data_IF_963840773043
#
_entry.id   IF_963840773043
#
_cell.length_a   1.000
_cell.length_b   1.000
_cell.length_c   1.000
_cell.angle_alpha   90.00
_cell.angle_beta   90.00
_cell.angle_gamma   90.00
#
_symmetry.space_group_name_H-M   'P 1'
#
loop_
_entity.id
_entity.type
_entity.pdbx_description
1 polymer ?
#
# COMPACT_ATOMS: atom_id res chain seq x y z
N UNK A 1 3.21 -23.56 -28.57
CA UNK A 1 4.04 -22.46 -27.64
C UNK A 1 3.53 -21.16 -28.17
N UNK A 2 3.94 -20.33 -27.04
CA UNK A 2 3.29 -18.78 -27.30
C UNK A 2 4.83 -17.75 -27.09
N UNK A 3 5.39 -17.20 -27.93
CA UNK A 3 6.29 -15.91 -27.17
C UNK A 3 5.56 -14.92 -27.25
N UNK A 4 5.65 -14.11 -26.27
CA UNK A 4 5.72 -12.75 -25.72
C UNK A 4 6.47 -11.98 -25.19
N UNK A 5 7.95 -12.76 -25.34
CA UNK A 5 8.88 -11.88 -25.15
C UNK A 5 9.47 -10.00 -25.54
N UNK A 6 9.70 -9.67 -24.86
CA UNK A 6 9.93 -7.78 -25.22
C UNK A 6 8.57 -7.11 -26.25
N UNK A 7 7.72 -7.29 -25.25
CA UNK A 7 6.48 -7.03 -26.20
C UNK A 7 5.55 -5.70 -25.21
N UNK A 8 6.44 -5.34 -23.83
CA UNK A 8 6.37 -4.09 -22.99
C UNK A 8 4.92 -4.32 -22.22
N UNK A 9 4.71 -5.84 -21.94
CA UNK A 9 3.76 -5.93 -20.76
C UNK A 9 4.09 -5.59 -19.45
N UNK A 10 3.30 -4.68 -19.03
CA UNK A 10 3.26 -3.76 -17.45
C UNK A 10 2.80 -4.58 -16.32
N UNK A 11 3.10 -4.10 -15.56
CA UNK A 11 2.84 -4.59 -13.98
C UNK A 11 1.77 -6.38 -14.06
N UNK A 12 0.98 -6.46 -14.56
CA UNK A 12 -0.13 -7.35 -14.42
C UNK A 12 0.00 -8.26 -15.78
N UNK A 13 0.38 -9.84 -15.65
CA UNK A 13 -0.42 -10.66 -16.61
C UNK A 13 -1.40 -11.78 -16.44
N UNK A 14 -2.63 -11.21 -17.25
CA UNK A 14 -3.69 -12.71 -16.83
C UNK A 14 -3.40 -14.12 -17.69
N UNK A 15 -3.52 -14.85 -17.23
CA UNK A 15 -3.02 -16.21 -17.84
C UNK A 15 -4.27 -16.76 -18.22
N UNK A 16 -6.15 -16.50 -17.61
CA UNK A 16 -7.11 -16.30 -18.09
C UNK A 16 -7.61 -16.24 -19.74
N UNK A 17 -6.51 -15.45 -20.33
CA UNK A 17 -6.89 -14.93 -21.30
C UNK A 17 -6.26 -15.31 -22.54
N UNK A 18 -5.51 -17.05 -22.10
CA UNK A 18 -4.67 -17.81 -22.97
C UNK A 18 -5.68 -18.36 -23.77
N UNK A 19 -5.43 -18.37 -24.80
CA UNK A 19 -6.05 -20.04 -25.50
C UNK A 19 -5.39 -21.59 -24.25
N UNK A 20 -6.78 -22.43 -24.17
CA UNK A 20 -6.85 -23.94 -23.52
C UNK A 20 -5.62 -24.93 -24.03
N UNK A 21 -5.41 -24.91 -25.37
CA UNK A 21 -3.94 -25.43 -25.84
C UNK A 21 -3.26 -25.42 -25.79
N UNK A 22 -2.45 -23.94 -24.84
CA UNK A 22 -1.34 -23.02 -24.78
C UNK A 22 -0.31 -24.05 -24.14
N UNK A 23 0.53 -24.86 -24.69
CA UNK A 23 1.68 -25.40 -23.13
C UNK A 23 2.66 -24.47 -22.92
N UNK A 24 3.23 -23.83 -24.00
CA UNK A 24 4.46 -23.44 -23.27
C UNK A 24 4.50 -21.26 -24.03
N UNK A 25 4.83 -20.77 -23.01
CA UNK A 25 5.03 -19.27 -23.01
C UNK A 25 6.49 -18.67 -22.62
N UNK A 26 6.60 -17.24 -23.36
CA UNK A 26 7.76 -16.98 -22.77
C UNK A 26 7.56 -15.44 -22.53
N UNK A 27 7.77 -15.20 -21.32
CA UNK A 27 7.04 -13.59 -20.96
C UNK A 27 8.74 -12.85 -20.29
N UNK A 28 9.50 -13.48 -20.92
CA UNK A 28 11.23 -13.01 -20.88
C UNK A 28 10.85 -10.86 -21.40
N UNK A 29 11.44 -9.99 -20.62
CA UNK A 29 11.88 -8.87 -20.99
C UNK A 29 11.05 -8.31 -21.16
N UNK A 30 9.78 -8.39 -20.00
CA UNK A 30 9.03 -7.85 -19.65
C UNK A 30 8.67 -7.23 -18.28
N UNK A 31 7.89 -5.65 -17.97
CA UNK A 31 7.86 -5.70 -16.61
C UNK A 31 6.72 -6.17 -15.89
N UNK A 32 6.56 -7.66 -15.38
CA UNK A 32 5.60 -8.56 -15.35
C UNK A 32 5.70 -8.14 -14.01
N UNK A 33 5.27 -7.56 -12.76
CA UNK A 33 5.19 -8.18 -11.30
C UNK A 33 3.98 -9.13 -10.48
N UNK A 34 2.68 -9.12 -11.43
CA UNK A 34 1.83 -9.96 -10.90
C UNK A 34 1.34 -10.85 -12.44
N UNK A 35 1.01 -12.14 -11.64
CA UNK A 35 0.32 -13.04 -12.68
C UNK A 35 -0.70 -13.63 -12.19
N UNK A 36 -1.92 -13.50 -12.74
CA UNK A 36 -3.28 -13.32 -12.48
C UNK A 36 -4.00 -14.86 -12.76
N UNK A 37 -4.42 -15.65 -12.47
CA UNK A 37 -4.75 -17.25 -13.32
C UNK A 37 -4.02 -18.10 -13.30
N UNK A 38 -3.17 -18.41 -12.92
CA UNK A 38 -1.68 -18.92 -13.22
C UNK A 38 -2.15 -20.23 -12.82
N UNK A 39 -2.49 -20.28 -11.96
CA UNK A 39 -3.20 -21.40 -10.92
C UNK A 39 -4.56 -20.67 -10.22
N UNK A 40 -5.61 -21.88 -10.28
CA UNK A 40 -7.03 -21.83 -9.28
C UNK A 40 -6.70 -22.37 -7.96
N UNK A 41 -7.21 -21.13 -7.06
CA UNK A 41 -7.04 -21.98 -5.79
C UNK A 41 -8.55 -21.91 -4.83
N UNK A 42 -8.89 -23.64 -4.34
CA UNK A 42 -10.26 -22.97 -3.86
C UNK A 42 -9.77 -23.75 -2.15
N UNK A 43 -10.20 -22.73 -0.96
CA UNK A 43 -10.27 -22.63 0.10
C UNK A 43 -11.37 -23.54 0.82
N UNK A 44 -10.90 -24.73 1.15
CA UNK A 44 -11.60 -25.46 1.87
C UNK A 44 -12.14 -24.91 3.48
N UNK A 45 -13.37 -25.40 4.09
CA UNK A 45 -13.44 -24.99 5.19
C UNK A 45 -13.17 -25.09 6.06
N UNK A 46 -12.16 -26.00 6.23
CA UNK A 46 -10.92 -26.45 7.10
C UNK A 46 -9.67 -25.72 6.93
N UNK A 47 -9.99 -24.64 5.93
CA UNK A 47 -8.37 -23.64 5.55
C UNK A 47 -7.14 -24.82 4.59
N UNK A 48 -7.73 -25.77 4.19
CA UNK A 48 -6.85 -26.23 3.17
C UNK A 48 -7.02 -25.68 1.81
N UNK A 49 -6.30 -25.79 1.26
CA UNK A 49 -6.10 -25.60 -0.11
C UNK A 49 -5.79 -26.30 -1.60
N UNK A 50 -6.55 -26.57 -2.02
CA UNK A 50 -6.46 -26.90 -3.14
C UNK A 50 -6.24 -26.14 -4.51
N UNK A 51 -4.96 -26.62 -5.19
CA UNK A 51 -4.52 -25.66 -6.07
C UNK A 51 -4.22 -26.54 -7.71
N UNK A 52 -5.02 -26.32 -8.43
CA UNK A 52 -4.92 -26.80 -10.26
C UNK A 52 -4.41 -25.64 -10.84
N UNK A 53 -3.60 -25.82 -11.94
CA UNK A 53 -3.07 -25.47 -12.99
C UNK A 53 -4.28 -24.96 -14.21
N UNK A 54 -4.03 -23.66 -14.45
CA UNK A 54 -5.81 -23.35 -15.51
C UNK A 54 -5.03 -23.63 -16.89
N UNK A 55 -3.66 -23.81 -16.70
CA UNK A 55 -3.55 -24.22 -18.66
C UNK A 55 -2.57 -25.62 -18.18
N UNK A 56 -1.85 -26.29 -19.16
CA UNK A 56 -1.22 -27.59 -19.07
C UNK A 56 -0.20 -27.33 -19.39
N UNK A 57 0.95 -25.72 -18.63
CA UNK A 57 1.88 -25.68 -19.00
C UNK A 57 2.89 -26.56 -18.67
N UNK A 58 4.07 -26.98 -19.48
CA UNK A 58 5.01 -27.54 -19.47
C UNK A 58 6.33 -26.66 -19.71
N UNK A 59 6.13 -25.56 -20.38
CA UNK A 59 7.28 -24.48 -20.31
C UNK A 59 7.18 -22.78 -19.93
N UNK A 60 7.39 -22.20 -19.21
CA UNK A 60 7.12 -20.79 -18.61
C UNK A 60 8.14 -20.47 -18.44
N UNK A 61 8.84 -19.23 -18.89
CA UNK A 61 9.85 -18.49 -18.80
C UNK A 61 9.13 -17.14 -18.71
N UNK A 62 9.86 -16.28 -17.90
CA UNK A 62 9.42 -14.91 -16.41
C UNK A 62 10.41 -14.61 -16.56
N UNK A 63 10.47 -12.76 -16.76
CA UNK A 63 11.34 -11.76 -15.98
C UNK A 63 11.59 -12.01 -15.24
N UNK A 64 12.81 -10.99 -14.66
CA UNK A 64 13.02 -10.74 -13.36
C UNK A 64 11.96 -10.68 -12.29
N UNK A 65 11.08 -8.99 -12.71
CA UNK A 65 9.69 -9.26 -11.78
C UNK A 65 9.09 -10.48 -11.56
N UNK A 66 8.82 -11.42 -12.02
CA UNK A 66 8.10 -12.63 -11.61
C UNK A 66 8.62 -12.91 -10.11
N UNK A 67 10.17 -12.30 -9.30
CA UNK A 67 10.36 -12.79 -8.34
C UNK A 67 10.17 -11.55 -7.23
N UNK A 68 8.88 -11.01 -7.43
CA UNK A 68 7.89 -10.44 -6.58
C UNK A 68 6.46 -11.25 -5.93
N UNK A 69 6.14 -11.90 -7.35
CA UNK A 69 4.91 -12.48 -6.87
C UNK A 69 4.94 -14.00 -6.62
N UNK A 70 4.65 -13.79 -5.28
CA UNK A 70 4.53 -15.15 -4.48
C UNK A 70 3.45 -15.79 -4.53
N UNK A 71 2.07 -15.05 -4.24
CA UNK A 71 0.64 -15.88 -4.15
C UNK A 71 0.62 -17.12 -5.06
N UNK A 72 1.10 -16.65 -6.66
CA UNK A 72 0.55 -17.34 -8.03
C UNK A 72 1.70 -18.25 -8.26
N UNK A 73 2.98 -17.92 -8.22
CA UNK A 73 4.28 -18.71 -8.71
C UNK A 73 4.70 -19.29 -7.53
N UNK A 74 4.18 -19.53 -6.17
CA UNK A 74 4.55 -20.19 -5.47
C UNK A 74 3.66 -21.74 -5.27
N UNK A 75 2.28 -20.86 -5.17
CA UNK A 75 1.14 -22.56 -5.23
C UNK A 75 1.44 -22.80 -7.14
N UNK A 76 2.03 -22.21 -8.13
CA UNK A 76 2.54 -23.10 -9.27
C UNK A 76 3.50 -23.95 -9.17
N UNK A 77 4.79 -24.02 -8.38
CA UNK A 77 5.76 -24.47 -7.87
C UNK A 77 5.30 -25.20 -7.30
N UNK A 78 4.36 -25.41 -5.77
CA UNK A 78 4.57 -26.69 -5.14
C UNK A 78 3.42 -27.52 -5.95
N UNK A 79 2.68 -27.09 -6.90
CA UNK A 79 1.69 -27.69 -7.25
C UNK A 79 2.65 -29.13 -8.63
N UNK A 80 3.69 -28.13 -8.94
CA UNK A 80 4.24 -28.73 -9.95
C UNK A 80 5.93 -29.04 -9.68
N UNK A 81 6.12 -28.97 -8.31
CA UNK A 81 7.56 -29.61 -7.67
C UNK A 81 8.29 -30.34 -8.55
N UNK A 82 7.70 -31.75 -8.59
CA UNK A 82 8.01 -32.89 -9.12
C UNK A 82 8.45 -32.69 -10.57
N UNK A 83 7.64 -32.14 -11.39
CA UNK A 83 7.76 -31.92 -12.54
C UNK A 83 8.91 -31.42 -13.14
N UNK A 84 9.13 -29.95 -12.13
CA UNK A 84 10.08 -28.60 -12.43
C UNK A 84 11.38 -29.35 -11.91
N UNK A 85 11.47 -29.84 -10.87
CA UNK A 85 12.62 -30.48 -10.45
C UNK A 85 13.19 -32.03 -10.90
N UNK A 86 12.41 -32.97 -11.29
CA UNK A 86 12.57 -33.59 -12.58
C UNK A 86 13.26 -33.46 -13.95
N UNK A 87 12.53 -31.92 -14.48
CA UNK A 87 13.17 -31.37 -15.43
C UNK A 87 12.16 -31.66 -16.63
N UNK A 88 10.77 -32.33 -16.30
CA UNK A 88 9.59 -32.81 -17.41
C UNK A 88 8.87 -31.60 -17.69
N UNK A 89 8.91 -30.39 -16.47
CA UNK A 89 8.52 -28.92 -16.78
C UNK A 89 9.67 -27.89 -16.97
N UNK A 90 9.66 -26.84 -17.86
CA UNK A 90 10.81 -26.29 -18.15
C UNK A 90 10.44 -24.83 -17.66
N UNK A 91 10.65 -24.53 -16.07
CA UNK A 91 10.40 -23.50 -15.91
C UNK A 91 11.75 -21.89 -15.47
N UNK A 92 11.75 -21.54 -15.82
CA UNK A 92 12.92 -20.50 -15.85
C UNK A 92 12.57 -18.84 -15.66
N UNK A 93 13.15 -18.23 -14.65
CA UNK A 93 13.38 -16.66 -14.65
C UNK A 93 14.41 -15.99 -15.09
N UNK A 94 14.35 -14.90 -15.31
CA UNK A 94 15.63 -13.84 -15.39
C UNK A 94 15.98 -13.77 -14.42
N UNK A 95 17.41 -13.13 -14.18
CA UNK A 95 17.96 -12.96 -13.30
C UNK A 95 18.53 -11.23 -13.50
N UNK A 96 18.91 -10.36 -12.49
CA UNK A 96 19.39 -9.05 -12.59
C UNK A 96 20.36 -8.67 -14.56
N UNK A 97 20.88 -9.89 -14.34
CA UNK A 97 21.71 -9.69 -15.90
C UNK A 97 20.78 -10.08 -16.89
N UNK A 98 19.43 -10.27 -17.02
CA UNK A 98 18.73 -10.65 -17.31
C UNK A 98 18.82 -12.10 -18.83
N UNK A 99 19.36 -12.89 -17.60
CA UNK A 99 19.89 -14.45 -18.41
C UNK A 99 19.01 -14.95 -17.63
N UNK A 100 18.41 -16.35 -18.28
CA UNK A 100 17.69 -16.78 -18.02
C UNK A 100 17.93 -18.16 -17.09
N UNK A 101 17.53 -18.41 -16.16
CA UNK A 101 18.17 -19.31 -15.30
C UNK A 101 16.74 -20.24 -14.90
N UNK A 102 17.20 -21.65 -14.08
CA UNK A 102 16.01 -22.60 -13.72
C UNK A 102 15.23 -21.76 -12.31
N UNK A 103 14.23 -21.78 -12.93
CA UNK A 103 13.20 -21.31 -11.22
C UNK A 103 13.41 -21.54 -10.30
N UNK A 104 13.67 -20.98 -9.41
CA UNK A 104 13.47 -21.66 -7.49
C UNK A 104 13.13 -20.88 -7.07
N UNK A 105 12.96 -20.99 -5.15
CA UNK A 105 12.13 -20.37 -4.45
C UNK A 105 12.96 -19.68 -3.01
N UNK A 106 14.52 -19.48 -3.82
CA UNK A 106 15.12 -18.86 -2.79
C UNK A 106 14.85 -17.32 -3.30
N UNK A 107 14.81 -16.08 -2.18
CA UNK A 107 14.71 -15.11 -1.98
C UNK A 107 15.78 -14.45 -1.29
N UNK A 108 16.92 -13.12 -1.55
CA UNK A 108 17.94 -12.62 -1.07
C UNK A 108 16.90 -11.80 -0.53
N UNK A 109 18.08 -11.65 0.97
CA UNK A 109 17.53 -10.16 1.89
C UNK A 109 18.46 -9.53 1.91
N UNK A 110 19.24 -8.81 1.23
CA UNK A 110 20.45 -8.10 1.09
C UNK A 110 20.81 -7.56 2.54
N UNK A 111 20.18 -6.88 2.80
CA UNK A 111 20.01 -5.91 4.65
C UNK A 111 20.30 -6.35 5.19
N UNK A 112 21.82 -6.94 6.19
CA UNK A 112 21.81 -7.84 7.37
C UNK A 112 20.91 -7.58 8.49
N UNK A 113 20.62 -5.94 8.71
CA UNK A 113 19.74 -6.20 9.78
C UNK A 113 18.81 -6.82 9.83
N UNK A 114 17.76 -6.23 8.48
CA UNK A 114 16.66 -6.67 7.77
C UNK A 114 16.48 -8.12 8.13
N UNK A 115 17.30 -8.84 7.24
CA UNK A 115 17.53 -10.46 7.29
C UNK A 115 17.66 -10.76 8.68
N UNK A 116 18.11 -10.00 9.88
CA UNK A 116 18.46 -10.76 11.34
C UNK A 116 16.84 -10.28 12.12
N UNK A 117 15.79 -9.30 11.50
CA UNK A 117 14.71 -9.23 11.88
C UNK A 117 13.66 -9.94 11.38
N UNK A 118 13.92 -9.74 10.47
CA UNK A 118 13.18 -10.96 9.59
C UNK A 118 13.46 -12.66 10.08
N UNK A 119 14.72 -13.14 9.86
CA UNK A 119 14.83 -14.52 10.41
C UNK A 119 14.42 -14.29 12.09
N UNK A 120 14.35 -13.37 12.84
CA UNK A 120 14.13 -13.28 14.84
C UNK A 120 12.53 -13.65 14.81
N UNK A 121 11.89 -13.16 13.30
CA UNK A 121 10.36 -12.84 14.12
C UNK A 121 9.80 -14.00 13.02
N UNK A 122 10.19 -14.61 11.52
CA UNK A 122 9.59 -14.76 10.68
C UNK A 122 10.49 -16.17 10.20
N UNK A 123 11.35 -16.96 11.14
CA UNK A 123 12.50 -18.27 10.84
C UNK A 123 12.02 -19.25 9.94
N UNK A 124 10.65 -19.44 10.28
CA UNK A 124 9.88 -20.81 9.16
C UNK A 124 10.33 -20.28 7.54
N UNK A 125 9.99 -18.97 7.09
CA UNK A 125 10.44 -19.25 5.86
C UNK A 125 11.78 -19.29 5.70
N UNK A 126 12.63 -19.12 6.34
CA UNK A 126 14.28 -18.96 5.99
C UNK A 126 15.23 -20.05 5.70
N UNK A 127 15.55 -20.43 4.47
CA UNK A 127 16.48 -21.48 4.44
C UNK A 127 17.89 -21.27 3.95
N UNK A 128 18.55 -20.90 5.41
CA UNK A 128 19.97 -20.52 5.36
C UNK A 128 19.76 -19.15 5.38
N UNK A 129 20.19 -18.07 4.70
CA UNK A 129 20.25 -16.78 4.84
C UNK A 129 19.24 -15.57 3.42
N UNK A 130 18.46 -17.04 2.82
CA UNK A 130 17.57 -16.54 2.14
C UNK A 130 15.94 -16.85 2.61
N UNK A 131 15.08 -16.05 2.34
CA UNK A 131 13.88 -16.53 2.60
C UNK A 131 13.23 -17.85 1.19
N UNK A 132 12.50 -18.66 1.59
CA UNK A 132 11.82 -19.51 1.10
C UNK A 132 10.96 -19.41 0.42
N UNK A 133 10.14 -18.59 -0.27
CA UNK A 133 8.75 -18.39 -0.70
C UNK A 133 8.37 -20.08 -0.90
N UNK A 134 8.63 -21.27 -1.10
CA UNK A 134 7.66 -22.25 -0.88
C UNK A 134 7.61 -22.92 0.54
N UNK A 135 7.88 -22.43 1.76
CA UNK A 135 7.55 -22.15 3.04
C UNK A 135 6.51 -22.10 3.79
N UNK A 136 6.20 -22.47 4.11
CA UNK A 136 4.49 -21.88 5.27
C UNK A 136 5.05 -21.52 6.44
N UNK A 137 4.22 -20.16 7.51
CA UNK A 137 4.45 -19.66 8.03
C UNK A 137 3.86 -20.26 9.57
N UNK A 138 4.40 -20.76 10.26
CA UNK A 138 3.89 -21.35 11.63
C UNK A 138 2.53 -20.27 12.34
N UNK A 139 1.65 -20.97 12.73
CA UNK A 139 0.66 -19.87 13.51
C UNK A 139 0.91 -18.99 14.26
N UNK A 140 1.80 -19.18 14.99
CA UNK A 140 2.55 -17.59 15.90
C UNK A 140 3.05 -16.34 14.49
N UNK A 141 3.82 -16.90 13.86
CA UNK A 141 4.33 -15.93 13.22
C UNK A 141 3.20 -15.18 12.20
N UNK A 142 2.59 -16.00 11.74
CA UNK A 142 1.43 -15.96 10.46
C UNK A 142 0.41 -14.48 11.09
N UNK A 143 0.28 -14.01 12.28
CA UNK A 143 -0.39 -13.04 12.48
C UNK A 143 0.59 -11.95 13.46
N UNK A 144 1.95 -12.60 13.04
CA UNK A 144 2.56 -10.98 13.56
C UNK A 144 3.01 -9.82 12.85
N UNK A 145 2.51 -8.90 13.45
CA UNK A 145 3.07 -7.25 13.07
C UNK A 145 4.06 -7.12 12.65
N UNK A 146 4.37 -6.32 11.58
CA UNK A 146 5.86 -6.03 10.67
C UNK A 146 5.76 -4.63 11.57
N UNK A 147 7.28 -4.17 12.26
CA UNK A 147 7.74 -3.58 12.73
C UNK A 147 9.68 -2.93 12.75
N UNK A 148 9.83 -2.29 11.56
CA UNK A 148 10.74 -1.84 11.83
C UNK A 148 11.22 -0.54 12.12
N UNK A 149 11.69 -0.95 13.32
CA UNK A 149 11.93 0.83 13.52
C UNK A 149 13.42 1.58 13.48
N UNK A 150 13.39 2.73 13.68
CA UNK A 150 15.42 3.22 13.28
C UNK A 150 15.83 2.62 13.98
N UNK A 151 15.98 2.11 15.31
CA UNK A 151 16.97 1.64 16.23
C UNK A 151 17.34 0.15 15.99
N UNK A 152 16.64 -0.47 14.74
CA UNK A 152 16.69 -1.62 13.52
C UNK A 152 18.43 -1.07 12.98
N UNK A 153 18.23 0.06 12.37
CA UNK A 153 19.48 0.63 11.18
C UNK A 153 19.19 -0.31 10.19
N UNK A 154 17.76 -0.82 9.32
CA UNK A 154 17.91 -0.90 8.21
C UNK A 154 17.85 0.08 7.33
N UNK A 155 19.12 -0.12 6.04
CA UNK A 155 18.38 0.92 4.81
C UNK A 155 18.67 0.41 3.92
N UNK A 156 18.25 -0.73 3.57
CA UNK A 156 17.82 -1.81 2.23
C UNK A 156 16.49 -2.56 3.04
N UNK A 157 15.01 -2.26 2.35
CA UNK A 157 14.08 -3.17 3.03
C UNK A 157 13.76 -3.99 1.58
N UNK A 158 14.24 -4.53 0.61
CA UNK A 158 14.69 -5.60 -0.39
C UNK A 158 14.50 -7.06 0.26
N UNK A 159 13.34 -7.71 0.42
CA UNK A 159 13.15 -9.19 0.96
C UNK A 159 12.20 -8.93 1.47
N UNK A 160 11.73 -8.01 2.69
CA UNK A 160 10.58 -7.43 3.13
C UNK A 160 8.99 -8.26 2.41
N UNK A 161 9.05 -7.55 1.00
CA UNK A 161 7.87 -8.06 0.15
C UNK A 161 7.48 -9.54 0.04
N UNK A 162 8.27 -10.22 0.35
CA UNK A 162 8.19 -11.98 -0.21
C UNK A 162 7.92 -12.38 1.59
N UNK A 163 7.75 -11.66 2.27
CA UNK A 163 6.64 -12.04 3.75
C UNK A 163 5.35 -11.02 3.38
N UNK A 164 5.46 -9.61 3.08
CA UNK A 164 4.47 -9.09 2.89
C UNK A 164 3.27 -9.55 1.81
N UNK A 165 3.88 -10.09 1.21
CA UNK A 165 2.78 -10.60 -0.19
C UNK A 165 2.92 -12.02 0.06
N UNK A 166 3.21 -12.50 1.06
CA UNK A 166 3.04 -14.01 1.47
C UNK A 166 1.55 -14.38 1.53
N UNK A 167 0.59 -15.40 0.89
CA UNK A 167 -0.78 -15.59 1.27
C UNK A 167 -0.88 -16.35 2.62
N UNK A 168 0.19 -16.45 3.52
CA UNK A 168 -0.22 -17.07 4.34
C UNK A 168 0.17 -15.88 5.68
N UNK A 169 0.40 -14.84 5.37
CA UNK A 169 0.96 -13.72 6.41
C UNK A 169 -0.37 -13.26 6.23
N UNK A 170 -1.33 -13.18 7.39
CA UNK A 170 -2.10 -12.47 8.29
C UNK A 170 -2.18 -11.24 9.23
N UNK A 171 -1.11 -10.92 8.83
CA UNK A 171 -0.13 -9.74 9.79
C UNK A 171 -1.04 -8.53 9.09
N UNK A 172 -1.75 -7.81 10.39
CA UNK A 172 -2.67 -6.22 10.40
C UNK A 172 -2.22 -4.79 10.00
N UNK A 173 -0.56 -5.40 10.55
CA UNK A 173 0.13 -3.86 10.13
C UNK A 173 1.20 -3.63 9.91
N UNK A 174 2.12 -3.31 9.14
CA UNK A 174 3.41 -2.68 8.28
C UNK A 174 3.69 -1.62 8.97
N UNK A 175 4.99 -1.27 9.95
CA UNK A 175 5.27 -0.10 9.59
C UNK A 175 6.73 -0.54 9.37
N UNK A 176 7.34 0.79 9.07
CA UNK A 176 9.03 0.92 8.15
C UNK A 176 9.60 2.50 8.48
N UNK A 177 10.16 2.32 9.36
CA UNK A 177 11.33 3.72 9.76
C UNK A 177 13.12 3.56 9.61
N UNK A 178 13.27 4.65 8.74
CA UNK A 178 14.41 5.04 8.39
C UNK A 178 15.25 5.86 8.85
N UNK A 179 16.17 5.59 9.38
CA UNK A 179 16.97 6.57 10.36
C UNK A 179 16.68 8.46 9.90
N UNK A 180 16.47 8.86 10.45
CA UNK A 180 16.93 10.92 10.29
C UNK A 180 18.17 10.76 9.40
N UNK A 181 17.71 11.36 8.00
CA UNK A 181 19.09 11.83 7.53
C UNK A 181 19.35 10.63 6.78
N UNK A 182 18.76 9.21 6.83
CA UNK A 182 19.23 8.43 6.02
C UNK A 182 17.66 8.28 4.74
N UNK A 183 18.07 7.45 3.76
CA UNK A 183 17.07 6.97 2.85
C UNK A 183 16.72 5.53 2.95
N UNK A 184 15.98 4.75 3.55
CA UNK A 184 15.77 3.18 2.94
C UNK A 184 15.11 3.21 1.87
N UNK A 185 15.41 1.90 1.15
CA UNK A 185 15.17 1.47 -0.64
C UNK A 185 14.65 0.30 -0.15
N UNK A 186 13.22 0.28 -1.28
CA UNK A 186 12.75 -0.69 -1.42
C UNK A 186 11.99 -0.54 -2.90
N UNK A 187 12.53 -1.27 -3.67
CA UNK A 187 11.87 -1.57 -5.20
C UNK A 187 10.31 -1.58 -5.44
N UNK A 188 9.51 -2.35 -5.11
CA UNK A 188 8.29 -2.71 -4.97
C UNK A 188 7.57 -3.53 -3.75
N UNK A 189 6.73 -2.78 -3.85
CA UNK A 189 5.85 -4.08 -2.65
C UNK A 189 4.28 -3.92 -3.06
N UNK A 190 3.78 -5.04 -2.59
CA UNK A 190 2.77 -5.72 -2.77
C UNK A 190 1.99 -5.54 -1.53
N UNK A 191 0.82 -4.93 -1.43
CA UNK A 191 -0.18 -5.01 0.28
C UNK A 191 -1.35 -6.10 0.04
N UNK A 192 -1.41 -6.91 1.22
CA UNK A 192 -2.47 -8.04 1.08
C UNK A 192 -3.66 -7.35 1.59
N UNK A 193 -4.58 -7.92 1.91
CA UNK A 193 -6.50 -8.16 1.91
C UNK A 193 -6.48 -7.34 3.71
N UNK A 194 -5.39 -8.51 4.51
CA UNK A 194 -5.66 -8.53 5.86
C UNK A 194 -5.00 -7.07 6.17
N UNK A 195 -4.27 -6.48 6.04
CA UNK A 195 -3.31 -5.19 6.00
C UNK A 195 -4.36 -3.74 6.45
N UNK A 196 -4.43 -3.50 7.86
CA UNK A 196 -5.42 -2.57 7.97
C UNK A 196 -4.89 -1.09 8.35
N UNK A 197 -3.17 -1.65 8.70
CA UNK A 197 -2.29 0.15 8.93
C UNK A 197 -0.99 -0.13 7.89
N UNK A 198 -0.72 0.79 7.25
CA UNK A 198 0.30 0.87 6.62
C UNK A 198 1.52 2.28 7.14
N UNK A 199 2.37 2.24 7.34
CA UNK A 199 3.20 2.98 8.14
C UNK A 199 4.40 3.27 7.32
N UNK A 200 4.58 3.87 6.28
CA UNK A 200 6.40 4.40 5.98
C UNK A 200 6.88 5.42 6.15
N UNK A 201 8.29 5.41 6.49
CA UNK A 201 8.90 6.65 6.90
C UNK A 201 10.33 6.30 6.01
N UNK A 202 10.99 7.73 5.86
CA UNK A 202 12.15 7.93 5.11
C UNK A 202 12.91 6.87 4.29
N UNK A 203 11.26 6.73 2.98
CA UNK A 203 11.92 5.12 2.08
C UNK A 203 11.72 5.50 0.88
N UNK A 204 12.38 5.50 -0.20
CA UNK A 204 12.64 5.26 -1.40
C UNK A 204 11.86 3.99 -1.43
N UNK A 205 10.44 4.28 -2.36
CA UNK A 205 9.64 3.53 -3.09
C UNK A 205 9.53 3.97 -4.69
N UNK A 206 10.43 2.77 -5.30
CA UNK A 206 9.53 3.01 -7.23
C UNK A 206 7.97 2.25 -7.20
N UNK A 207 7.69 1.45 -6.56
CA UNK A 207 6.01 0.81 -6.74
C UNK A 207 5.94 0.05 -5.53
N UNK A 208 4.56 0.50 -5.53
CA UNK A 208 3.35 0.48 -4.24
C UNK A 208 2.04 -0.14 -4.70
N UNK A 209 1.97 -1.52 -4.67
CA UNK A 209 0.95 -1.86 -4.94
C UNK A 209 -0.04 -1.69 -3.99
N UNK A 210 -1.17 -1.68 -3.83
CA UNK A 210 -2.15 -1.33 -2.94
C UNK A 210 -3.77 -1.77 -3.38
N UNK A 211 -3.61 -2.83 -4.63
CA UNK A 211 -4.87 -3.48 -5.47
C UNK A 211 -5.50 -4.73 -4.78
N UNK A 212 -4.68 -5.23 -3.49
CA UNK A 212 -5.37 -6.12 -2.97
C UNK A 212 -5.44 -5.36 -1.29
N UNK A 213 -5.28 -4.27 -1.22
CA UNK A 213 -5.31 -3.58 0.08
C UNK A 213 -6.87 -3.31 0.96
N UNK A 214 -7.69 -4.27 0.86
CA UNK A 214 -9.17 -3.87 0.71
C UNK A 214 -9.52 -3.86 2.56
N UNK A 215 -8.79 -3.92 3.31
CA UNK A 215 -8.63 -3.93 4.78
C UNK A 215 -7.96 -2.63 5.16
N UNK A 216 -7.29 -1.91 4.52
CA UNK A 216 -6.64 -0.87 4.80
C UNK A 216 -7.21 0.97 5.06
N UNK A 217 -7.07 1.03 6.52
CA UNK A 217 -7.73 2.37 6.78
C UNK A 217 -6.79 3.12 7.45
N UNK A 218 -5.51 3.01 8.00
CA UNK A 218 -4.75 4.02 8.42
C UNK A 218 -3.40 3.89 7.41
N UNK A 219 -3.25 4.96 6.88
CA UNK A 219 -2.22 5.53 6.26
C UNK A 219 -1.44 6.53 6.27
N UNK A 220 0.35 6.47 6.85
CA UNK A 220 1.29 7.12 7.25
C UNK A 220 1.73 7.12 5.93
N UNK A 221 2.88 8.19 5.29
CA UNK A 221 3.12 8.12 4.50
C UNK A 221 4.26 9.68 4.69
N UNK A 222 5.62 9.28 5.16
CA UNK A 222 6.42 10.25 5.87
C UNK A 222 7.93 10.38 5.07
N UNK A 223 7.94 11.67 3.99
CA UNK A 223 9.66 11.63 3.78
C UNK A 223 9.61 10.75 2.83
N UNK A 224 8.46 10.51 2.21
CA UNK A 224 8.74 9.11 0.62
C UNK A 224 9.09 9.37 -0.50
N UNK A 225 10.33 8.91 -0.85
CA UNK A 225 11.08 9.23 -2.26
C UNK A 225 10.41 8.54 -3.69
N UNK A 226 10.63 9.09 -4.96
CA UNK A 226 9.68 8.23 -5.96
C UNK A 226 8.57 7.91 -5.92
N UNK A 227 7.96 7.61 -5.52
CA UNK A 227 6.06 7.40 -5.59
C UNK A 227 5.53 8.18 -6.26
N UNK A 228 5.35 7.74 -6.99
CA UNK A 228 3.82 9.21 -7.99
C UNK A 228 2.43 8.88 -7.93
N UNK A 229 2.05 7.94 -7.31
CA UNK A 229 0.81 7.74 -7.50
C UNK A 229 0.13 6.93 -6.18
N UNK A 230 -0.72 7.11 -5.38
CA UNK A 230 -0.91 6.57 -3.57
C UNK A 230 -2.77 6.22 -4.12
N UNK A 231 -2.79 5.32 -4.32
CA UNK A 231 -3.58 4.79 -4.86
C UNK A 231 -4.63 3.84 -3.91
N UNK A 232 -5.67 4.21 -3.35
CA UNK A 232 -6.15 3.77 -1.69
C UNK A 232 -7.51 3.18 -2.40
N UNK A 233 -8.07 3.74 -3.71
CA UNK A 233 -9.37 2.90 -4.11
C UNK A 233 -10.04 1.76 -3.62
N UNK A 234 -9.30 0.59 -3.73
CA UNK A 234 -9.57 -0.54 -3.50
C UNK A 234 -9.51 -0.61 -1.77
N UNK A 235 -9.79 0.23 -1.11
CA UNK A 235 -10.12 -0.03 0.02
C UNK A 235 -11.33 -0.14 0.63
N UNK A 236 -11.96 -1.21 1.36
CA UNK A 236 -13.23 -1.38 1.05
C UNK A 236 -14.21 -0.49 2.53
N UNK A 237 -12.80 -0.56 4.00
CA UNK A 237 -12.98 0.10 4.68
C UNK A 237 -12.84 1.53 5.06
N UNK A 238 -11.75 2.05 4.40
CA UNK A 238 -11.40 3.25 4.58
C UNK A 238 -12.45 4.01 3.89
N UNK A 239 -12.75 5.75 5.05
CA UNK A 239 -13.85 6.24 5.13
C UNK A 239 -15.25 5.61 5.18
N UNK A 240 -15.37 4.71 5.42
CA UNK A 240 -16.39 3.54 6.37
C UNK A 240 -16.60 3.40 7.42
N UNK A 241 -15.27 3.62 8.20
CA UNK A 241 -15.48 3.94 9.27
C UNK A 241 -16.09 4.64 10.35
N UNK A 242 -16.68 4.88 11.54
CA UNK A 242 -17.16 5.51 12.38
C UNK A 242 -16.99 5.28 13.89
N UNK A 243 -16.45 6.25 14.23
CA UNK A 243 -16.05 5.79 15.45
C UNK A 243 -16.78 5.25 16.06
N UNK A 244 -16.90 3.80 16.82
CA UNK A 244 -17.35 3.18 17.71
C UNK A 244 -16.13 2.67 18.69
N UNK A 245 -16.58 4.03 19.82
CA UNK A 245 -16.06 4.38 21.31
C UNK A 245 -15.47 2.86 21.98
N UNK A 246 -15.30 1.82 21.92
CA UNK A 246 -14.86 1.29 23.08
C UNK A 246 -13.91 1.41 24.00
N UNK A 247 -13.16 2.13 24.93
CA UNK A 247 -12.23 2.45 25.52
C UNK A 247 -11.35 3.75 24.29
N UNK A 248 -10.51 4.30 25.14
CA UNK A 248 -9.84 6.03 24.23
C UNK A 248 -8.82 5.52 23.10
N UNK A 249 -9.54 4.56 22.34
CA UNK A 249 -8.65 4.64 21.19
C UNK A 249 -9.64 4.68 19.53
N UNK A 250 -9.18 6.11 18.88
CA UNK A 250 -9.99 6.65 17.49
C UNK A 250 -9.90 5.91 16.74
N UNK A 251 -10.75 4.83 16.02
CA UNK A 251 -10.96 4.02 14.98
C UNK A 251 -11.23 4.60 14.17
N UNK A 252 -10.46 5.77 13.18
CA UNK A 252 -11.49 5.93 12.48
C UNK A 252 -9.81 5.86 10.68
N UNK A 253 -11.27 6.55 9.87
CA UNK A 253 -10.06 6.26 8.99
C UNK A 253 -8.91 7.57 8.76
N UNK A 254 -8.12 7.20 8.70
CA UNK A 254 -6.48 7.97 8.58
C UNK A 254 -5.80 8.40 7.30
N UNK A 255 -5.56 9.55 7.20
CA UNK A 255 -4.78 9.32 5.91
C UNK A 255 -3.63 10.41 6.53
N UNK A 256 -2.32 10.41 6.28
CA UNK A 256 -0.82 11.51 6.29
C UNK A 256 -0.24 11.04 5.69
N UNK A 257 0.60 12.38 4.55
CA UNK A 257 0.86 12.32 3.42
C UNK A 257 1.73 13.46 3.87
N UNK A 258 3.40 13.15 4.04
CA UNK A 258 3.99 14.01 4.40
C UNK A 258 4.84 14.59 3.63
N UNK A 259 5.27 15.23 3.06
CA UNK A 259 7.15 15.62 2.62
C UNK A 259 6.95 14.46 1.03
N UNK A 260 6.43 13.96 0.35
CA UNK A 260 6.46 13.14 -0.55
C UNK A 260 6.82 13.34 -1.87
N UNK A 261 7.97 14.11 -2.46
CA UNK A 261 8.17 15.29 -3.51
C UNK A 261 7.81 14.76 -4.91
N UNK A 262 7.78 13.36 -5.02
CA UNK A 262 7.62 12.71 -6.85
C UNK A 262 5.64 12.15 -6.83
N UNK A 263 5.34 12.74 -5.57
CA UNK A 263 3.92 12.27 -5.63
C UNK A 263 2.80 12.82 -6.32
N UNK A 264 2.70 12.69 -7.35
CA UNK A 264 1.62 13.23 -8.73
C UNK A 264 -0.01 12.88 -8.08
N UNK A 265 -0.01 11.73 -7.25
CA UNK A 265 -1.59 11.81 -7.69
C UNK A 265 -2.27 10.86 -6.03
N UNK A 266 -3.02 11.14 -5.85
CA UNK A 266 -3.48 10.63 -4.29
C UNK A 266 -5.26 9.88 -4.89
N UNK A 267 -5.48 9.13 -4.93
CA UNK A 267 -7.00 8.41 -5.27
C UNK A 267 -7.76 7.54 -4.42
N UNK A 268 -7.94 8.43 -3.55
CA UNK A 268 -9.61 7.93 -2.64
C UNK A 268 -10.55 6.74 -2.80
N UNK A 269 -11.23 6.24 -2.37
CA UNK A 269 -12.00 5.13 -2.59
C UNK A 269 -13.71 5.86 -2.97
N UNK A 270 -13.60 5.18 -4.32
CA UNK A 270 -14.72 6.01 -5.09
C UNK A 270 -16.41 5.46 -4.33
N UNK A 271 -16.56 6.09 -3.19
CA UNK A 271 -17.72 5.43 -2.78
C UNK A 271 -18.45 7.10 -2.20
N UNK A 272 -20.04 7.04 -2.35
CA UNK A 272 -20.52 8.41 -1.93
C UNK A 272 -20.22 8.39 -0.23
N UNK A 273 -20.30 9.25 0.37
CA UNK A 273 -20.09 9.63 1.67
C UNK A 273 -19.06 9.11 2.80
N UNK A 274 -17.82 9.55 2.21
CA UNK A 274 -16.54 8.72 2.98
C UNK A 274 -16.64 9.67 4.13
N UNK A 275 -16.02 9.25 5.05
CA UNK A 275 -15.71 9.80 6.73
C UNK A 275 -14.72 9.43 7.64
N UNK A 276 -13.68 10.66 7.17
CA UNK A 276 -12.23 10.60 7.90
C UNK A 276 -12.20 11.25 9.25
N UNK A 277 -11.60 10.49 9.73
CA UNK A 277 -10.91 11.51 11.23
C UNK A 277 -9.75 12.09 11.46
N UNK A 278 -8.72 12.03 10.33
CA UNK A 278 -7.75 12.18 9.98
C UNK A 278 -7.42 12.70 8.69
N UNK A 279 -6.91 14.12 8.15
CA UNK A 279 -6.27 14.03 6.75
C UNK A 279 -5.30 14.97 6.94
N UNK A 280 -4.17 14.75 6.41
CA UNK A 280 -3.12 15.39 6.01
C UNK A 280 -2.51 15.06 4.97
N UNK A 281 -1.81 16.84 4.29
CA UNK A 281 -1.59 16.43 2.90
C UNK A 281 -1.22 17.75 3.10
N UNK A 282 0.38 17.39 3.12
CA UNK A 282 1.35 18.39 3.08
C UNK A 282 2.65 18.22 2.11
N UNK A 283 3.82 19.47 1.76
CA UNK A 283 4.53 19.34 1.01
C UNK A 283 5.07 17.67 0.17
N UNK A 284 4.05 18.50 -1.01
CA UNK A 284 3.87 17.77 -2.01
C UNK A 284 3.94 18.60 -3.32
N UNK A 285 4.71 18.66 -4.10
CA UNK A 285 5.34 20.00 -5.13
C UNK A 285 4.84 19.39 -6.23
N UNK A 286 4.83 18.32 -6.53
CA UNK A 286 4.41 17.18 -7.98
C UNK A 286 2.80 16.98 -7.85
N UNK A 287 1.95 17.11 -6.74
CA UNK A 287 0.54 16.89 -6.61
C UNK A 287 -0.19 17.71 -7.93
N UNK A 288 -1.06 16.51 -8.71
CA UNK A 288 -1.89 17.24 -9.75
C UNK A 288 -3.28 16.50 -9.48
N UNK A 289 -3.43 15.75 -8.93
CA UNK A 289 -4.62 15.08 -8.92
C UNK A 289 -4.75 14.50 -7.41
N UNK A 290 -6.00 15.19 -6.44
CA UNK A 290 -6.21 14.52 -5.13
C UNK A 290 -8.31 15.63 -5.11
N UNK A 291 -8.71 14.44 -5.47
CA UNK A 291 -10.27 14.64 -4.90
C UNK A 291 -10.78 14.06 -3.85
N UNK A 292 -11.20 15.10 -3.06
CA UNK A 292 -11.76 14.92 -1.53
C UNK A 292 -13.60 15.38 -1.69
N UNK A 293 -14.25 15.43 -2.53
CA UNK A 293 -15.58 16.01 -3.09
C UNK A 293 -16.41 14.83 -2.33
N UNK A 294 -15.94 13.58 -2.26
CA UNK A 294 -16.69 12.50 -1.88
C UNK A 294 -16.57 12.35 -0.17
N UNK A 295 -15.99 13.08 0.64
CA UNK A 295 -15.59 13.20 2.19
C UNK A 295 -16.69 14.05 2.40
N UNK A 296 -18.06 13.58 3.28
CA UNK A 296 -19.05 14.18 3.94
C UNK A 296 -18.59 14.15 5.41
N UNK A 297 -17.85 13.80 6.00
CA UNK A 297 -17.35 13.92 7.20
C UNK A 297 -16.21 13.77 7.42
N UNK A 298 -15.38 14.75 8.67
CA UNK A 298 -14.29 15.28 8.55
C UNK A 298 -13.48 15.70 10.07
N UNK A 299 -12.70 14.90 10.70
CA UNK A 299 -12.19 15.12 12.13
C UNK A 299 -11.32 16.28 12.44
N UNK A 300 -10.06 16.45 11.77
CA UNK A 300 -8.78 16.94 11.18
C UNK A 300 -8.79 17.39 9.69
N UNK A 301 -8.93 18.34 9.10
CA UNK A 301 -7.68 18.54 7.86
C UNK A 301 -6.85 19.45 8.08
N UNK A 302 -5.36 18.93 7.81
CA UNK A 302 -4.41 19.86 7.38
C UNK A 302 -4.22 19.73 5.83
N UNK A 303 -3.45 21.16 5.25
CA UNK A 303 -3.13 20.83 3.16
C UNK A 303 -2.53 22.15 3.84
N UNK A 304 -1.05 21.90 3.25
CA UNK A 304 -0.02 22.74 2.79
C UNK A 304 0.59 22.77 1.76
N UNK A 305 1.90 23.54 1.74
CA UNK A 305 3.02 23.39 0.67
C UNK A 305 2.28 22.72 -0.76
N UNK A 306 1.14 22.76 -1.27
CA UNK A 306 1.25 22.19 -2.48
C UNK A 306 1.45 22.66 -3.79
N UNK A 307 1.54 22.08 -4.84
CA UNK A 307 1.58 23.21 -6.27
C UNK A 307 0.77 24.49 -6.34
N UNK A 308 1.20 25.91 -6.79
CA UNK A 308 -0.20 26.36 -6.60
C UNK A 308 -1.06 26.54 -7.75
N UNK A 309 -0.37 25.62 -8.94
CA UNK A 309 -1.35 25.34 -10.38
C UNK A 309 -2.72 24.20 -10.28
N UNK A 310 -2.23 23.20 -8.98
CA UNK A 310 -3.02 22.33 -8.54
C UNK A 310 -4.32 23.50 -7.78
N UNK A 311 -5.80 23.17 -8.40
CA UNK A 311 -7.22 23.56 -7.81
C UNK A 311 -7.46 22.23 -7.08
N UNK A 312 -7.31 22.82 -5.45
CA UNK A 312 -7.96 21.60 -4.56
C UNK A 312 -9.40 21.57 -4.62
N UNK A 313 -9.53 20.60 -4.56
CA UNK A 313 -11.14 20.02 -4.71
C UNK A 313 -11.25 19.52 -3.41
N UNK A 314 -12.31 19.91 -2.64
CA UNK A 314 -12.33 20.08 -0.88
C UNK A 314 -13.77 19.16 -0.41
N UNK A 315 -13.83 18.88 0.96
CA UNK A 315 -14.54 17.97 0.85
C UNK A 315 -16.31 18.98 0.79
N UNK A 316 -17.47 17.67 0.56
CA UNK A 316 -18.39 18.29 0.18
C UNK A 316 -19.30 17.88 1.96
N UNK A 317 -18.96 18.79 3.38
CA UNK A 317 -19.38 18.47 4.97
C UNK A 317 -20.49 18.33 5.30
N UNK A 318 -21.31 17.22 5.19
CA UNK A 318 -22.53 17.14 5.60
C UNK A 318 -22.92 16.54 7.48
N UNK A 319 -21.59 15.87 7.67
CA UNK A 319 -21.96 15.40 8.96
C UNK A 319 -20.44 16.00 9.85
N UNK A 320 -20.34 16.43 11.14
CA UNK A 320 -19.55 16.83 11.79
C UNK A 320 -19.19 15.89 12.89
N UNK A 321 -17.98 15.43 12.41
CA UNK A 321 -17.17 14.73 14.57
C UNK A 321 -16.86 15.55 15.63
N UNK A 322 -17.79 15.13 16.40
CA UNK A 322 -17.50 15.55 18.24
C UNK A 322 -16.32 14.29 18.73
N UNK A 323 -15.20 14.58 18.85
CA UNK A 323 -14.52 13.74 19.44
C UNK A 323 -14.51 13.90 21.50
N UNK A 324 -15.53 14.51 21.78
CA UNK A 324 -15.58 14.25 23.04
C UNK A 324 -17.02 15.03 23.42
N UNK A 325 -17.67 14.28 23.72
CA UNK A 325 -19.46 14.37 24.10
C UNK A 325 -19.50 15.86 25.18
N UNK A 326 -18.56 15.79 25.59
CA UNK A 326 -18.02 16.71 26.70
C UNK A 326 -18.10 18.27 26.42
N UNK A 327 -17.44 18.45 25.14
CA UNK A 327 -17.01 19.62 24.54
C UNK A 327 -17.29 19.41 22.95
N UNK A 328 -17.06 20.87 23.03
CA UNK A 328 -17.95 21.27 21.44
C UNK A 328 -17.35 20.45 20.15
N UNK A 329 -17.69 20.27 19.01
CA UNK A 329 -17.37 19.49 17.74
C UNK A 329 -16.01 20.26 17.63
N UNK A 330 -14.83 19.63 17.27
CA UNK A 330 -13.45 20.00 17.17
C UNK A 330 -13.41 19.29 15.68
N UNK A 331 -13.83 19.86 14.76
CA UNK A 331 -13.37 20.06 13.42
C UNK A 331 -12.67 20.93 13.30
N UNK A 332 -11.36 21.02 12.87
CA UNK A 332 -10.02 21.59 12.61
C UNK A 332 -10.09 21.47 11.13
N UNK A 333 -9.62 22.69 10.68
CA UNK A 333 -8.94 23.02 9.10
C UNK A 333 -7.67 24.08 9.63
N UNK A 334 -6.45 23.46 9.46
CA UNK A 334 -5.02 24.13 9.08
C UNK A 334 -4.26 24.07 7.73
N UNK A 335 -4.26 25.06 7.96
CA UNK A 335 -3.20 25.20 6.23
C UNK A 335 -2.19 25.85 5.77
N UNK A 336 -1.18 26.13 5.38
CA UNK A 336 -0.05 26.97 4.88
C UNK A 336 -0.85 28.37 4.51
N UNK A 337 -0.38 29.68 4.33
CA UNK A 337 -0.41 30.94 4.31
C UNK A 337 -1.31 30.97 2.34
N UNK A 338 -0.25 30.01 2.13
CA UNK A 338 0.15 30.07 0.16
C UNK A 338 -1.74 29.36 0.01
N UNK A 339 -2.15 28.04 0.59
CA UNK A 339 -2.83 27.32 0.80
C UNK A 339 -4.30 28.25 0.86
N UNK A 340 -4.27 28.87 2.17
CA UNK A 340 -4.91 29.92 2.35
C UNK A 340 -6.01 31.35 1.72
N UNK A 341 -4.52 31.31 1.02
CA UNK A 341 -4.77 32.63 -0.09
C UNK A 341 -5.89 31.88 -1.38
N UNK A 342 -6.03 30.66 -1.57
CA UNK A 342 -6.76 30.36 -2.97
C UNK A 342 -8.39 30.47 -2.93
N UNK A 343 -8.71 30.56 -4.23
CA UNK A 343 -10.07 30.72 -4.25
C UNK A 343 -11.39 30.11 -3.38
N UNK A 344 -10.75 28.28 -3.71
CA UNK A 344 -11.64 27.21 -3.57
C UNK A 344 -11.05 27.15 -2.00
N UNK A 345 -9.95 27.44 -1.16
CA UNK A 345 -9.85 27.58 0.14
C UNK A 345 -10.83 28.51 1.04
N UNK A 346 -10.93 29.70 0.47
CA UNK A 346 -11.86 30.72 0.96
C UNK A 346 -12.84 29.70 0.79
N UNK A 347 -14.05 29.93 -0.16
CA UNK A 347 -14.82 29.15 -0.81
C UNK A 347 -15.20 27.94 0.52
N UNK A 348 -14.38 27.35 0.63
CA UNK A 348 -14.21 25.94 1.75
C UNK A 348 -14.35 26.97 3.55
N UNK A 349 -13.60 27.77 3.53
CA UNK A 349 -13.80 28.27 4.71
C UNK A 349 -15.04 28.36 4.71
N UNK A 350 -15.54 30.02 4.01
CA UNK A 350 -17.06 30.40 4.21
C UNK A 350 -18.13 29.62 4.08
N UNK A 351 -17.89 28.69 3.38
CA UNK A 351 -18.87 27.68 3.62
C UNK A 351 -19.36 26.73 4.77
N UNK A 352 -17.78 26.66 5.82
CA UNK A 352 -18.09 25.68 6.59
C UNK A 352 -17.34 26.47 8.21
N UNK A 353 -16.95 27.35 7.90
CA UNK A 353 -15.83 27.89 9.18
C UNK A 353 -16.19 29.50 8.91
N UNK A 354 -17.46 30.17 8.47
CA UNK A 354 -17.73 31.39 8.42
C UNK A 354 -17.70 31.93 9.80
N UNK A 355 -17.05 33.03 9.51
CA UNK A 355 -16.67 33.61 11.15
C UNK A 355 -15.57 33.09 11.99
N UNK A 356 -14.84 32.16 11.10
CA UNK A 356 -13.51 31.60 12.41
C UNK A 356 -12.08 32.99 11.98
N UNK A 357 -12.06 33.13 12.87
CA UNK A 357 -10.49 34.05 12.59
C UNK A 357 -9.52 33.42 12.58
N UNK A 358 -8.95 33.18 11.91
CA UNK A 358 -7.73 32.11 11.48
C UNK A 358 -6.70 32.95 12.14
N UNK A 359 -6.27 31.43 13.61
CA UNK A 359 -5.60 31.69 14.29
C UNK A 359 -3.95 31.58 13.41
N UNK A 360 -2.85 32.42 13.59
CA UNK A 360 -1.25 32.60 13.10
C UNK A 360 -1.21 30.80 14.50
N UNK A 361 -0.78 29.76 13.96
CA UNK A 361 -0.02 29.16 14.92
C UNK A 361 1.68 29.65 14.94
N UNK A 362 2.02 30.04 15.85
CA UNK A 362 3.22 29.88 16.23
C UNK A 362 4.18 28.76 15.33
N UNK A 363 4.07 27.91 15.18
CA UNK A 363 4.91 26.72 14.52
C UNK A 363 4.31 26.61 13.03
N UNK A 364 5.20 26.90 12.27
CA UNK A 364 5.20 26.30 10.53
C UNK A 364 4.56 27.46 10.04
N UNK A 365 4.34 28.60 10.11
CA UNK A 365 3.35 29.62 9.21
C UNK A 365 2.40 29.13 9.11
N UNK A 366 1.31 28.27 9.92
CA UNK A 366 0.14 27.61 9.77
C UNK A 366 -1.05 28.28 10.15
N UNK A 367 -1.99 28.28 9.17
CA UNK A 367 -3.24 29.27 10.01
C UNK A 367 -4.13 27.92 10.25
N UNK A 368 -4.93 27.79 11.18
CA UNK A 368 -6.02 27.06 12.29
C UNK A 368 -7.32 28.04 11.99
N UNK A 369 -7.80 27.39 10.98
CA UNK A 369 -9.44 27.43 11.62
C UNK A 369 -10.20 26.64 12.30
N UNK A 370 -11.10 27.25 13.26
CA UNK A 370 -12.35 25.96 13.83
C UNK A 370 -13.51 26.50 13.66
N UNK A 371 -14.22 25.69 13.72
CA UNK A 371 -15.64 25.46 13.40
C UNK A 371 -16.39 26.69 14.21
N UNK A 372 -16.94 27.32 14.03
CA UNK A 372 -17.98 28.76 14.66
C UNK A 372 -19.17 27.76 15.64
N UNK A 373 -19.36 28.17 16.58
CA UNK A 373 -20.69 27.66 17.79
C UNK A 373 -22.06 28.26 16.66
N UNK A 374 -22.28 28.56 15.50
CA UNK A 374 -23.15 28.85 15.33
C UNK A 374 -24.02 28.24 13.83
N UNK A 375 -23.64 26.81 13.53
CA UNK A 375 -23.97 26.01 13.40
C UNK A 375 -25.21 25.08 13.26
N UNK A 376 -26.28 25.12 13.20
CA UNK A 376 -27.61 24.07 13.52
C UNK A 376 -27.32 23.07 12.66
N UNK A 377 -26.83 22.05 13.05
CA UNK A 377 -26.51 20.31 12.48
C UNK A 377 -27.91 20.01 12.05
N UNK A 378 -28.67 19.44 11.94
CA UNK A 378 -29.43 18.80 11.07
C UNK A 378 -28.75 17.26 11.14
N UNK A 379 -29.42 16.58 11.84
CA UNK A 379 -29.36 14.96 12.08
C UNK A 379 -29.24 14.66 10.66
#
# INVERSE_FOLDING_TARGET
ELNLSSNGYGETFDFSVLPAQITGIDLTNNDIYNYDNLVKVTVEENGDETVENVHNITKLYLPEEAKYNIAQLMRFYRQNKSAIDGGTMDVKMQNEDGVSEKYNTLREVPDANLRTYLKNNFSDLFNGDNIDISKHLGNEQKTLAVAVMESDNVENFEGLQYLVDNPYWEGTSLALFCNEGSEGTLSYIKVGSTLSTLILQGIKIDNLNLTSANGLYLIRMIDIQNLKDLNISKSSVWGQRSKEVEGDVMVGSYLEVWNCPSLESITLPNKKELKATYLDVEVLPSLKVFDMSNIVMLGRLLIGDLPTSYDLVYPNLTVFYNFDTSVEPTTTFTCSQDTYNRNSTKEFIDKYYKNANPQKLSYFRRLECRLNKGYNWTK
#
